data_IF_371277648545
#
_entry.id   IF_371277648545
#
_cell.length_a   1.000
_cell.length_b   1.000
_cell.length_c   1.000
_cell.angle_alpha   90.00
_cell.angle_beta   90.00
_cell.angle_gamma   90.00
#
_symmetry.space_group_name_H-M   'P 1'
#
loop_
_entity.id
_entity.type
_entity.pdbx_description
1 polymer ?
#
# COMPACT_ATOMS: atom_id res chain seq x y z
N UNK A 1 6.89 22.67 -13.20
CA UNK A 1 6.06 22.60 -12.00
C UNK A 1 5.86 21.68 -11.48
N UNK A 2 5.60 21.61 -10.15
CA UNK A 2 5.78 20.64 -8.74
C UNK A 2 5.34 19.60 -9.24
N UNK A 3 5.60 18.67 -9.30
CA UNK A 3 4.00 16.95 -9.54
C UNK A 3 3.98 16.62 -8.12
N UNK A 4 2.33 16.66 -8.12
CA UNK A 4 1.89 16.37 -6.78
C UNK A 4 1.27 15.24 -5.96
N UNK A 5 0.63 15.06 -5.65
CA UNK A 5 -0.24 13.59 -5.83
C UNK A 5 -1.66 14.05 -5.88
N UNK A 6 -1.58 15.46 -5.88
CA UNK A 6 -3.15 15.66 -6.78
C UNK A 6 -2.89 16.36 -8.28
N UNK A 7 -1.99 16.67 -8.88
CA UNK A 7 -1.80 16.29 -10.36
C UNK A 7 -1.98 14.79 -10.39
N UNK A 8 -1.41 13.76 -10.00
CA UNK A 8 -1.44 12.45 -10.21
C UNK A 8 -3.11 11.93 -9.78
N UNK A 9 -3.82 12.43 -8.79
CA UNK A 9 -5.14 12.02 -9.28
C UNK A 9 -6.13 13.00 -10.35
N UNK A 10 -5.94 14.19 -10.17
CA UNK A 10 -6.39 14.20 -11.97
C UNK A 10 -5.80 13.81 -12.81
N UNK A 11 -4.75 13.07 -13.19
CA UNK A 11 -4.67 12.39 -14.87
C UNK A 11 -5.35 11.28 -15.07
N UNK A 12 -6.47 11.94 -16.12
CA UNK A 12 -6.73 10.88 -16.86
C UNK A 12 -6.76 9.18 -16.98
N UNK A 13 -5.20 8.99 -17.69
CA UNK A 13 -4.71 7.80 -17.25
C UNK A 13 -4.75 7.35 -16.26
N UNK A 14 -4.50 8.28 -15.37
CA UNK A 14 -4.20 7.03 -13.63
C UNK A 14 -5.62 7.12 -13.61
N UNK A 15 -6.70 7.93 -13.46
CA UNK A 15 -7.95 7.48 -13.68
C UNK A 15 -8.74 6.11 -14.11
N UNK A 16 -8.61 6.40 -15.41
CA UNK A 16 -8.70 5.03 -16.34
C UNK A 16 -8.20 3.97 -15.85
N UNK A 17 -6.96 3.89 -15.94
CA UNK A 17 -6.16 2.45 -15.27
C UNK A 17 -6.37 2.01 -13.64
N UNK A 18 -6.56 2.85 -12.28
CA UNK A 18 -6.86 2.22 -11.63
C UNK A 18 -8.49 1.82 -11.37
N UNK A 19 -9.27 2.32 -12.45
CA UNK A 19 -10.74 1.91 -12.46
C UNK A 19 -11.06 0.32 -12.94
N UNK A 20 -9.67 0.15 -14.15
CA UNK A 20 -10.02 -1.22 -14.75
C UNK A 20 -9.43 -2.13 -13.91
N UNK A 21 -8.12 -1.63 -13.67
CA UNK A 21 -7.57 -2.59 -12.47
C UNK A 21 -8.35 -3.30 -11.29
N UNK A 22 -9.00 -2.21 -10.68
CA UNK A 22 -9.91 -2.65 -9.51
C UNK A 22 -11.12 -3.03 -10.31
N UNK A 23 -11.85 -2.98 -10.95
CA UNK A 23 -12.91 -3.91 -12.03
C UNK A 23 -12.44 -5.54 -12.14
N UNK A 24 -10.88 -5.68 -12.85
CA UNK A 24 -10.77 -6.40 -13.55
C UNK A 24 -10.15 -7.57 -11.97
N UNK A 25 -9.57 -6.98 -11.15
CA UNK A 25 -9.78 -7.21 -9.97
C UNK A 25 -11.08 -7.86 -9.35
N UNK A 26 -11.82 -7.28 -9.26
CA UNK A 26 -13.31 -7.81 -8.75
C UNK A 26 -13.95 -8.93 -9.50
N UNK A 27 -13.53 -9.15 -11.09
CA UNK A 27 -14.05 -9.84 -12.06
C UNK A 27 -13.36 -11.43 -11.48
N UNK A 28 -11.93 -11.48 -10.56
CA UNK A 28 -11.27 -12.61 -10.68
C UNK A 28 -11.31 -12.87 -8.78
N UNK A 29 -12.34 -12.37 -8.22
CA UNK A 29 -12.57 -12.58 -6.80
C UNK A 29 -11.81 -11.64 -6.29
N UNK A 30 -10.76 -10.71 -6.20
CA UNK A 30 -9.71 -10.17 -5.47
C UNK A 30 -10.85 -8.84 -4.46
N UNK A 31 -10.07 -8.60 -3.12
CA UNK A 31 -10.63 -7.70 -2.50
C UNK A 31 -10.16 -6.34 -3.03
N UNK A 32 -11.44 -5.36 -3.18
CA UNK A 32 -11.11 -3.82 -3.62
C UNK A 32 -9.42 -3.40 -3.46
N UNK A 33 -9.04 -3.02 -4.58
CA UNK A 33 -7.84 -2.30 -4.55
C UNK A 33 -8.16 -0.88 -5.20
N UNK A 34 -9.33 -0.13 -5.42
CA UNK A 34 -9.67 1.21 -6.26
C UNK A 34 -9.16 2.39 -5.86
N UNK A 35 -9.72 3.35 -6.17
CA UNK A 35 -9.20 4.78 -5.50
C UNK A 35 -8.96 5.23 -3.59
N UNK A 36 -10.54 3.91 -3.18
CA UNK A 36 -10.33 3.88 -1.66
C UNK A 36 -8.75 3.51 -0.93
N UNK A 37 -8.32 2.55 -1.34
CA UNK A 37 -7.19 1.87 -1.36
C UNK A 37 -6.08 2.76 -1.49
N UNK A 38 -5.83 3.00 -2.59
CA UNK A 38 -4.88 3.71 -3.49
C UNK A 38 -4.55 5.20 -2.63
N UNK A 39 -6.00 5.72 -2.23
CA UNK A 39 -6.27 7.24 -1.48
C UNK A 39 -5.49 7.01 0.10
N UNK A 40 -5.54 5.70 0.45
CA UNK A 40 -5.51 5.10 1.89
C UNK A 40 -4.03 4.97 2.22
N UNK A 41 -3.23 4.19 1.10
CA UNK A 41 -1.93 3.83 1.14
C UNK A 41 -1.57 5.15 0.85
N UNK A 42 -1.27 6.13 0.01
CA UNK A 42 -0.91 7.33 0.00
C UNK A 42 -0.74 8.34 0.96
N UNK A 43 -2.02 8.27 1.69
CA UNK A 43 -2.64 9.21 2.19
C UNK A 43 -1.09 8.49 3.87
N UNK A 44 -1.23 7.61 4.14
CA UNK A 44 -0.50 6.54 5.13
C UNK A 44 1.07 6.84 4.89
N UNK A 45 1.42 6.59 3.42
CA UNK A 45 3.01 6.76 3.54
C UNK A 45 3.46 7.91 3.17
N UNK A 46 2.50 9.15 3.03
CA UNK A 46 3.31 10.15 3.35
C UNK A 46 3.42 11.07 4.81
N UNK A 47 2.47 10.39 5.83
CA UNK A 47 2.25 10.53 7.48
C UNK A 47 3.31 9.99 7.72
N UNK A 48 3.22 8.80 7.56
CA UNK A 48 4.93 7.52 7.82
C UNK A 48 6.26 8.91 7.90
N UNK A 49 6.36 9.15 6.76
CA UNK A 49 7.67 10.17 6.07
C UNK A 49 7.72 11.22 6.99
N UNK A 50 6.57 12.26 7.34
CA UNK A 50 6.12 13.18 7.75
C UNK A 50 6.34 13.11 9.27
N UNK A 51 5.72 12.26 10.05
CA UNK A 51 6.16 11.80 11.39
C UNK A 51 7.59 11.73 11.84
N UNK A 52 8.18 11.35 11.33
CA UNK A 52 9.59 10.62 11.08
C UNK A 52 10.64 11.74 10.57
N UNK A 53 10.28 12.79 10.62
CA UNK A 53 10.54 14.03 9.93
C UNK A 53 11.21 14.55 8.61
N UNK A 54 10.93 13.21 7.75
CA UNK A 54 11.66 13.32 6.38
C UNK A 54 11.59 14.75 5.97
N UNK A 55 12.38 15.40 5.35
CA UNK A 55 11.88 16.35 4.74
C UNK A 55 11.74 16.25 3.04
N UNK A 56 10.74 17.32 2.48
CA UNK A 56 10.46 17.47 1.36
C UNK A 56 11.91 16.80 0.06
N UNK A 57 11.57 16.56 -0.99
CA UNK A 57 10.45 15.68 -1.25
C UNK A 57 9.94 14.23 -0.70
N UNK A 58 10.29 13.45 0.09
CA UNK A 58 10.03 12.46 0.05
C UNK A 58 8.84 11.58 0.70
N UNK A 59 8.37 12.72 1.76
CA UNK A 59 6.95 12.76 1.65
C UNK A 59 6.11 12.52 0.80
N UNK A 60 5.89 13.60 0.43
CA UNK A 60 5.32 13.73 -1.39
C UNK A 60 5.62 12.00 -2.61
N UNK A 61 6.52 11.93 -2.57
CA UNK A 61 6.87 11.20 -3.24
C UNK A 61 6.44 9.69 -2.83
N UNK A 62 6.30 9.06 -1.65
CA UNK A 62 5.52 8.22 -0.86
C UNK A 62 4.51 8.34 -0.77
N UNK A 63 3.31 9.57 -1.00
CA UNK A 63 2.33 9.47 -1.39
C UNK A 63 1.59 9.40 -3.05
N UNK A 64 2.61 9.57 -3.64
CA UNK A 64 2.94 9.17 -4.96
C UNK A 64 3.00 7.71 -5.74
N UNK A 65 3.82 7.32 -4.72
CA UNK A 65 4.48 5.42 -4.93
C UNK A 65 3.28 4.78 -4.23
N UNK A 66 2.32 5.66 -3.11
CA UNK A 66 1.58 4.54 -2.37
C UNK A 66 0.11 4.71 -3.62
N UNK A 67 -0.30 5.52 -4.20
CA UNK A 67 -1.23 5.70 -5.25
C UNK A 67 -1.37 5.25 -6.23
N UNK A 68 0.22 5.24 -7.05
CA UNK A 68 0.25 4.31 -8.12
C UNK A 68 0.65 2.84 -7.85
N UNK A 69 0.98 2.22 -6.63
CA UNK A 69 1.44 1.07 -6.59
C UNK A 69 0.87 0.05 -7.07
N UNK A 70 -0.38 -0.19 -7.16
CA UNK A 70 -1.19 -1.26 -7.13
C UNK A 70 -1.50 -0.68 -8.67
N UNK A 71 -1.58 0.00 -9.43
CA UNK A 71 -2.11 0.66 -10.82
C UNK A 71 -1.64 -0.51 -12.30
N UNK A 72 -0.69 -1.45 -12.07
CA UNK A 72 -0.40 -3.13 -12.98
C UNK A 72 -1.45 -3.55 -12.95
N UNK A 73 -2.16 -3.79 -11.83
CA UNK A 73 -3.45 -4.97 -11.76
C UNK A 73 -4.03 -5.11 -12.96
N UNK A 74 -4.27 -3.53 -13.83
CA UNK A 74 -4.67 -3.59 -14.77
C UNK A 74 -3.91 -3.96 -16.13
N UNK A 75 -2.93 -4.67 -16.18
CA UNK A 75 -2.34 -5.78 -16.73
C UNK A 75 -2.59 -7.37 -16.67
N UNK A 76 -2.42 -7.43 -15.27
CA UNK A 76 -2.22 -8.78 -14.51
C UNK A 76 -2.15 -8.78 -13.54
N UNK A 77 -2.71 -9.35 -12.00
CA UNK A 77 -2.63 -9.62 -10.67
C UNK A 77 -1.09 -9.98 -10.25
N UNK A 78 -0.73 -10.75 -11.38
CA UNK A 78 1.09 -11.75 -11.01
C UNK A 78 2.14 -11.12 -11.30
N UNK A 79 2.22 -10.16 -12.39
CA UNK A 79 3.67 -9.35 -12.81
C UNK A 79 2.89 -8.13 -11.96
N UNK A 80 1.61 -7.62 -11.25
CA UNK A 80 1.78 -6.60 -11.24
C UNK A 80 2.31 -5.06 -10.54
N UNK A 81 2.90 -5.49 -9.67
CA UNK A 81 4.12 -4.85 -9.18
C UNK A 81 5.41 -4.61 -10.57
N UNK A 82 5.66 -4.86 -11.21
CA UNK A 82 6.52 -4.57 -12.38
C UNK A 82 5.55 -3.87 -13.49
N UNK A 83 4.48 -4.31 -13.62
CA UNK A 83 3.48 -3.57 -14.30
C UNK A 83 2.72 -2.26 -13.88
N UNK A 84 3.12 -1.71 -12.15
CA UNK A 84 2.74 -0.70 -11.45
C UNK A 84 3.83 -0.05 -11.73
N UNK A 85 5.10 -0.53 -11.67
CA UNK A 85 6.55 0.22 -11.49
C UNK A 85 6.68 0.67 -13.20
N UNK A 86 6.46 0.21 -14.16
CA UNK A 86 6.81 0.85 -15.86
C UNK A 86 5.75 1.43 -15.64
N UNK A 87 4.32 1.41 -15.43
CA UNK A 87 3.30 2.36 -15.72
C UNK A 87 3.94 3.61 -15.19
N UNK A 88 3.89 3.91 -14.03
CA UNK A 88 4.01 4.55 -12.80
C UNK A 88 5.17 5.71 -13.80
N UNK A 89 6.83 5.02 -13.78
CA UNK A 89 7.77 5.40 -15.12
C UNK A 89 7.25 6.58 -15.92
N UNK A 90 6.36 5.24 -17.34
CA UNK A 90 5.68 6.49 -18.29
C UNK A 90 5.06 7.55 -18.06
N UNK A 91 4.08 7.38 -16.99
CA UNK A 91 3.12 8.34 -16.79
C UNK A 91 3.77 9.26 -16.15
N UNK A 92 5.03 9.26 -15.08
CA UNK A 92 5.71 10.50 -14.40
C UNK A 92 6.29 10.87 -15.42
N UNK A 93 7.06 10.50 -16.23
CA UNK A 93 7.97 10.99 -17.34
C UNK A 93 7.40 11.31 -18.28
N UNK A 94 5.85 11.20 -18.63
CA UNK A 94 4.64 12.49 -19.54
C UNK A 94 4.68 13.67 -18.73
N UNK A 95 4.39 13.50 -17.50
CA UNK A 95 4.39 14.88 -16.81
C UNK A 95 5.20 15.59 -16.25
N UNK A 96 6.53 14.92 -16.85
CA UNK A 96 7.87 15.53 -16.41
C UNK A 96 8.66 15.89 -15.46
N UNK A 97 8.62 14.68 -14.64
CA UNK A 97 9.12 14.52 -12.77
C UNK A 97 10.23 14.60 -13.21
N UNK A 98 11.09 14.45 -12.58
CA UNK A 98 12.78 14.40 -12.21
C UNK A 98 12.95 13.02 -12.45
N UNK A 99 14.16 12.84 -13.06
CA UNK A 99 14.40 10.88 -13.43
C UNK A 99 14.63 10.70 -11.55
N UNK A 100 15.51 11.64 -10.60
CA UNK A 100 15.84 10.53 -9.62
C UNK A 100 14.68 10.51 -8.89
N UNK A 101 13.35 11.41 -8.74
CA UNK A 101 12.77 11.23 -7.81
C UNK A 101 11.73 9.84 -8.93
N UNK A 102 11.82 9.87 -9.92
CA UNK A 102 11.26 8.41 -10.66
C UNK A 102 11.67 7.36 -10.07
N UNK A 103 12.75 7.76 -9.90
CA UNK A 103 13.74 6.57 -9.84
C UNK A 103 13.36 5.92 -8.48
N UNK A 104 12.85 6.57 -7.45
CA UNK A 104 12.99 6.37 -6.24
C UNK A 104 11.52 6.08 -6.37
N UNK A 105 10.31 6.34 -6.75
CA UNK A 105 9.07 5.72 -6.39
C UNK A 105 9.19 4.81 -7.53
N UNK A 106 9.63 4.17 -8.51
CA UNK A 106 9.94 3.30 -9.19
C UNK A 106 10.47 1.90 -8.27
N UNK A 107 11.80 2.11 -7.73
CA UNK A 107 12.27 1.27 -6.73
C UNK A 107 11.10 0.87 -5.69
N UNK A 108 10.59 1.85 -5.45
CA UNK A 108 9.47 1.76 -3.77
C UNK A 108 8.00 0.45 -4.46
N UNK A 109 7.70 1.43 -5.79
CA UNK A 109 6.40 0.37 -6.25
C UNK A 109 6.94 -1.21 -6.96
N UNK A 110 8.63 -1.22 -7.17
CA UNK A 110 8.97 -2.38 -7.50
C UNK A 110 9.58 -3.36 -6.56
N UNK A 111 9.14 -3.33 -5.38
CA UNK A 111 9.70 -3.44 -3.99
C UNK A 111 9.08 -3.39 -2.54
N UNK A 112 7.49 -3.60 -2.99
CA UNK A 112 6.51 -3.37 -2.20
C UNK A 112 5.88 -4.74 -1.43
N UNK A 113 5.61 -5.73 -2.47
CA UNK A 113 4.84 -6.61 -2.09
C UNK A 113 6.22 -7.97 -1.48
N UNK A 114 5.12 -8.76 -0.86
CA UNK A 114 5.99 -10.17 -0.24
C UNK A 114 5.97 -11.40 -1.54
N UNK A 115 6.49 -11.97 -1.22
CA UNK A 115 7.79 -12.48 -0.17
C UNK A 115 9.22 -11.49 -0.98
N UNK A 116 9.38 -11.67 -2.23
CA UNK A 116 10.54 -10.85 -2.84
C UNK A 116 10.51 -9.54 -2.86
N UNK A 117 10.32 -8.63 -1.91
CA UNK A 117 9.89 -7.25 -1.83
C UNK A 117 11.04 -6.87 -0.63
N UNK A 118 11.77 -5.82 -0.77
CA UNK A 118 12.70 -4.99 0.06
C UNK A 118 12.78 -3.71 0.22
N UNK A 119 13.00 -3.33 1.65
CA UNK A 119 12.89 -1.52 1.91
C UNK A 119 14.17 -1.08 1.01
N UNK A 120 13.83 -0.35 -0.82
CA UNK A 120 15.30 -0.56 -0.93
C UNK A 120 15.52 0.90 -0.46
N UNK A 121 14.37 2.19 0.03
CA UNK A 121 14.74 3.35 0.14
C UNK A 121 13.59 3.90 0.88
N UNK A 122 13.51 4.83 1.72
CA UNK A 122 12.87 5.68 2.74
C UNK A 122 11.29 5.82 1.84
N UNK A 123 11.28 5.51 0.90
CA UNK A 123 9.63 5.57 0.01
C UNK A 123 9.28 4.34 0.52
N UNK A 124 10.47 3.34 -0.48
CA UNK A 124 9.89 2.01 -0.37
C UNK A 124 9.04 1.68 1.32
N UNK A 125 9.93 1.61 1.69
CA UNK A 125 9.45 1.43 3.49
C UNK A 125 8.22 1.55 4.30
N UNK A 126 8.12 3.34 3.62
CA UNK A 126 6.74 3.85 4.26
C UNK A 126 5.64 2.69 3.20
N UNK A 127 5.73 3.07 2.29
CA UNK A 127 5.13 2.11 1.08
C UNK A 127 4.93 0.94 1.75
N UNK A 128 5.36 -0.17 1.96
CA UNK A 128 5.41 -0.73 2.49
C UNK A 128 4.39 -0.88 4.15
N UNK A 129 4.68 -0.69 4.56
CA UNK A 129 3.96 0.14 6.27
C UNK A 129 2.73 -0.09 5.74
N UNK A 130 2.30 0.95 4.94
CA UNK A 130 1.07 1.78 4.36
C UNK A 130 0.14 0.86 3.87
N UNK A 131 0.56 -0.43 2.66
CA UNK A 131 0.05 -1.21 2.03
C UNK A 131 -0.66 -2.41 3.24
N UNK A 132 0.37 -2.50 3.74
CA UNK A 132 0.04 -4.32 4.78
C UNK A 132 -0.32 -3.27 6.34
N UNK A 133 -1.40 -2.22 6.10
CA UNK A 133 -2.11 -1.64 7.21
C UNK A 133 -3.50 -1.66 6.45
N UNK A 134 -3.75 -1.13 5.33
CA UNK A 134 -5.35 -1.41 4.99
C UNK A 134 -5.67 -3.27 5.13
N UNK A 135 -5.72 -3.15 6.04
CA UNK A 135 -6.41 -4.20 6.44
C UNK A 135 -8.17 -3.80 7.09
N UNK A 136 -9.30 -4.25 6.24
CA UNK A 136 -10.35 -3.60 6.83
C UNK A 136 -11.64 -4.49 6.12
N UNK A 137 -12.74 -4.20 6.74
CA UNK A 137 -13.94 -5.07 6.21
C UNK A 137 -14.55 -4.53 4.62
N UNK A 138 -14.56 -2.97 4.65
CA UNK A 138 -14.39 -2.36 3.79
C UNK A 138 -13.81 -2.88 2.20
N UNK A 139 -12.69 -3.51 2.40
CA UNK A 139 -12.17 -4.21 0.92
C UNK A 139 -12.84 -5.67 0.43
N UNK A 140 -13.57 -5.99 1.01
CA UNK A 140 -14.14 -7.13 0.93
C UNK A 140 -15.88 -6.87 0.15
N UNK A 141 -15.88 -7.50 -1.05
CA UNK A 141 -16.87 -7.35 -2.31
C UNK A 141 -17.73 -7.93 -1.87
N UNK A 142 -18.01 -8.88 -1.63
CA UNK A 142 -19.62 -9.75 -0.78
C UNK A 142 -19.21 -10.21 0.19
N UNK A 143 -19.40 -9.47 0.84
CA UNK A 143 -19.73 -10.21 2.40
C UNK A 143 -20.63 -11.47 2.72
N UNK A 144 -21.47 -12.24 2.00
CA UNK A 144 -21.94 -13.13 1.29
C UNK A 144 -21.24 -14.48 1.37
N UNK A 145 -20.04 -14.22 1.17
CA UNK A 145 -19.23 -15.05 0.25
C UNK A 145 -17.79 -15.31 1.35
N UNK A 146 -17.77 -14.71 2.23
CA UNK A 146 -16.64 -14.63 3.06
C UNK A 146 -16.12 -16.11 4.19
N UNK A 147 -17.25 -16.83 4.19
CA UNK A 147 -16.68 -18.22 4.58
C UNK A 147 -16.49 -19.14 3.80
N UNK A 148 -16.26 -18.94 2.14
CA UNK A 148 -15.25 -19.33 1.01
C UNK A 148 -13.66 -18.44 0.81
N UNK A 149 -13.45 -18.25 1.39
CA UNK A 149 -11.97 -17.41 0.71
C UNK A 149 -11.75 -16.65 2.71
N UNK A 150 -10.24 -17.05 2.98
CA UNK A 150 -9.64 -16.67 4.40
C UNK A 150 -9.10 -15.52 4.28
N UNK A 151 -8.98 -15.04 2.88
CA UNK A 151 -8.31 -12.93 2.99
C UNK A 151 -9.73 -12.68 3.19
N UNK A 152 -10.59 -12.83 2.29
CA UNK A 152 -11.95 -11.88 2.80
C UNK A 152 -13.03 -12.51 3.99
N UNK A 153 -12.34 -13.75 4.51
CA UNK A 153 -12.54 -13.69 6.42
C UNK A 153 -12.46 -13.02 6.97
N UNK A 154 -10.82 -12.76 6.69
CA UNK A 154 -10.41 -11.97 8.10
C UNK A 154 -9.80 -10.57 7.38
N UNK A 155 -10.21 -10.05 6.21
CA UNK A 155 -10.62 -8.67 6.31
C UNK A 155 -11.75 -7.83 6.67
N UNK A 156 -12.76 -8.96 7.00
CA UNK A 156 -14.20 -8.48 6.74
C UNK A 156 -14.37 -8.80 8.68
N UNK A 157 -13.34 -9.46 9.11
CA UNK A 157 -13.24 -9.68 10.79
C UNK A 157 -12.94 -8.20 10.97
N UNK A 158 -11.95 -7.90 10.44
CA UNK A 158 -10.99 -6.29 11.02
C UNK A 158 -11.86 -5.05 10.61
N UNK A 159 -12.83 -4.52 11.86
CA UNK A 159 -13.31 -3.62 12.53
C UNK A 159 -12.35 -1.90 12.50
N UNK A 160 -11.35 -2.27 12.68
CA UNK A 160 -10.70 -1.08 12.93
C UNK A 160 -8.85 -1.00 12.55
N UNK A 161 -8.33 -0.61 11.51
CA UNK A 161 -7.02 -0.50 11.59
C UNK A 161 -6.04 0.79 11.56
N UNK A 162 -5.39 0.79 12.62
CA UNK A 162 -4.66 2.25 12.60
C UNK A 162 -2.92 2.10 12.82
N UNK A 163 -2.62 2.82 12.24
CA UNK A 163 -0.90 3.11 11.95
C UNK A 163 -0.83 4.29 13.20
N UNK A 164 -0.23 3.81 13.78
CA UNK A 164 0.61 4.79 14.47
C UNK A 164 2.10 4.97 14.37
N UNK A 165 2.93 6.39 14.37
CA UNK A 165 3.55 6.59 13.84
C UNK A 165 4.38 7.27 15.56
N UNK A 166 5.42 7.39 16.44
CA UNK A 166 5.80 7.42 17.59
C UNK A 166 7.41 7.91 17.28
N UNK A 167 7.52 9.14 16.80
CA UNK A 167 8.91 9.15 16.47
C UNK A 167 9.93 9.29 17.64
N UNK A 168 9.39 9.86 19.03
CA UNK A 168 9.85 9.54 20.29
C UNK A 168 10.14 8.63 20.69
N UNK A 169 9.51 7.87 20.72
CA UNK A 169 9.92 6.33 20.84
C UNK A 169 10.66 5.27 20.18
N UNK A 170 10.46 5.96 18.52
CA UNK A 170 11.14 5.27 17.37
C UNK A 170 10.37 3.64 17.42
N UNK A 171 9.24 4.04 17.36
CA UNK A 171 7.97 2.78 17.30
C UNK A 171 6.85 3.36 16.07
N UNK A 172 6.73 2.21 15.46
CA UNK A 172 5.79 2.03 14.32
C UNK A 172 4.27 0.95 14.71
N UNK A 173 3.33 1.38 14.82
CA UNK A 173 2.30 0.05 14.99
C UNK A 173 1.82 0.01 14.81
N UNK A 174 1.11 -1.27 14.02
CA UNK A 174 0.05 -1.27 13.73
C UNK A 174 -1.29 -1.99 14.86
N UNK A 175 -2.52 -1.35 15.10
CA UNK A 175 -3.38 -1.94 15.58
C UNK A 175 -4.95 -2.21 15.05
N UNK A 176 -4.99 -3.08 15.01
CA UNK A 176 -6.22 -3.96 14.71
C UNK A 176 -7.35 -4.44 15.46
N UNK A 177 -8.31 -3.98 15.50
CA UNK A 177 -9.42 -4.86 16.47
C UNK A 177 -10.07 -5.89 15.37
N UNK A 178 -10.22 -6.99 15.85
CA UNK A 178 -10.75 -8.15 15.26
C UNK A 178 -11.94 -8.87 15.89
N UNK A 179 -13.01 -9.05 15.09
CA UNK A 179 -14.29 -9.73 15.43
C UNK A 179 -14.03 -10.96 15.53
N UNK A 180 -13.43 -11.80 16.70
CA UNK A 180 -13.39 -13.38 16.81
C UNK A 180 -14.22 -13.96 16.85
N UNK A 181 -15.61 -13.74 16.36
CA UNK A 181 -16.90 -13.97 16.02
C UNK A 181 -16.85 -14.54 14.49
N UNK A 182 -15.88 -14.00 13.83
CA UNK A 182 -15.86 -13.73 12.48
C UNK A 182 -14.62 -14.58 11.86
N UNK A 183 -13.61 -14.43 12.44
CA UNK A 183 -12.15 -15.30 12.26
C UNK A 183 -11.64 -14.97 13.55
N UNK A 184 -10.87 -16.03 13.37
CA UNK A 184 -9.78 -16.26 14.72
C UNK A 184 -8.56 -15.47 14.46
N UNK A 185 -8.08 -14.98 16.11
CA UNK A 185 -6.33 -14.10 15.76
C UNK A 185 -5.85 -15.06 14.82
N UNK A 186 -5.38 -16.19 15.44
CA UNK A 186 -4.35 -16.89 14.62
C UNK A 186 -4.66 -17.30 12.93
N UNK A 187 -5.84 -17.27 12.32
CA UNK A 187 -6.38 -17.10 11.15
C UNK A 187 -5.40 -15.46 10.08
N UNK A 188 -5.46 -14.71 11.02
CA UNK A 188 -4.73 -13.51 10.40
C UNK A 188 -3.25 -14.00 10.89
N UNK A 189 -2.86 -14.53 11.50
CA UNK A 189 -1.40 -14.31 11.19
C UNK A 189 -0.91 -16.07 10.17
N UNK A 190 -2.14 -16.85 10.14
CA UNK A 190 -1.51 -17.38 8.98
C UNK A 190 -1.57 -16.86 7.42
N UNK A 191 -2.31 -16.47 7.13
CA UNK A 191 -2.30 -15.54 5.64
C UNK A 191 -1.70 -14.23 5.76
N UNK A 192 -1.18 -13.58 7.59
CA UNK A 192 -0.46 -12.11 6.83
C UNK A 192 1.02 -12.32 7.59
N UNK A 193 1.29 -13.59 8.43
CA UNK A 193 2.62 -13.22 8.88
C UNK A 193 3.70 -12.81 7.81
N UNK A 194 3.76 -12.98 6.94
CA UNK A 194 4.86 -12.82 5.62
C UNK A 194 4.79 -11.12 5.60
N UNK A 195 3.79 -10.58 5.29
CA UNK A 195 3.42 -9.09 5.53
C UNK A 195 3.89 -8.86 6.76
N UNK A 196 3.90 -9.24 8.49
CA UNK A 196 4.25 -8.73 8.89
C UNK A 196 5.96 -8.68 9.10
N UNK A 197 6.27 -9.79 8.40
CA UNK A 197 8.08 -9.65 7.99
C UNK A 197 8.41 -8.35 7.66
N UNK A 198 7.73 -8.37 6.45
CA UNK A 198 8.45 -7.05 5.54
C UNK A 198 7.90 -5.85 6.66
N UNK A 199 6.87 -6.02 6.97
CA UNK A 199 6.92 -4.55 8.12
C UNK A 199 8.01 -4.19 8.94
N UNK A 200 7.90 -5.56 9.29
CA UNK A 200 9.51 -5.05 10.30
C UNK A 200 11.14 -4.96 9.68
N UNK A 201 10.84 -5.44 8.67
CA UNK A 201 12.54 -4.91 7.56
C UNK A 201 12.03 -3.44 7.12
N UNK A 202 10.86 -2.95 7.11
CA UNK A 202 10.67 -1.54 6.46
C UNK A 202 10.61 -0.72 7.81
N UNK A 203 10.41 -0.94 8.76
CA UNK A 203 10.34 -0.57 10.41
C UNK A 203 11.65 0.04 10.49
N UNK A 204 12.52 -1.12 10.61
CA UNK A 204 14.43 -1.08 11.20
C UNK A 204 15.17 -0.41 9.92
N UNK A 205 14.30 -0.26 8.43
CA UNK A 205 14.81 0.73 7.47
C UNK A 205 14.98 2.12 7.79
N UNK A 206 13.91 2.63 8.55
CA UNK A 206 13.17 3.85 8.87
C UNK A 206 13.88 3.87 10.60
N UNK A 207 14.78 3.17 10.91
CA UNK A 207 15.86 3.01 12.33
C UNK A 207 14.40 3.02 13.81
N UNK A 208 12.95 2.42 13.29
CA UNK A 208 12.02 2.53 14.16
C UNK A 208 11.93 0.88 14.08
N UNK A 209 11.35 0.66 15.44
CA UNK A 209 10.94 -0.63 15.88
C UNK A 209 9.06 -0.77 15.25
N UNK A 210 8.92 -2.28 14.68
CA UNK A 210 7.63 -2.49 14.05
C UNK A 210 6.82 -3.19 15.25
N UNK A 211 5.63 -2.94 15.68
CA UNK A 211 5.01 -3.27 16.44
C UNK A 211 3.40 -3.78 15.76
N UNK A 212 3.09 -5.24 16.60
CA UNK A 212 1.49 -5.23 15.74
C UNK A 212 0.55 -5.86 17.13
#
# INVERSE_FOLDING_TARGET
>A
MIITLETIKANPKVIAFLEAANEYLGVIGYTEHGFRHADTVANLSKNILTHLNYKEPLPELAAIAGYLHDIGNVVNRTDHISASALIAMDILGELGMPMENIAIIVGAIGNHEEPVGEPVNAVAAALILADKADVHRSRVRNPQLIGLDIHDRVNYAVERSFLGVDANKKIISLELTIDTNISQVMEYFEIFLTRMMICKKAGTFLKTDFDL
#
